data_IF_853894839634
#
_entry.id   IF_853894839634
#
_cell.length_a   1.000
_cell.length_b   1.000
_cell.length_c   1.000
_cell.angle_alpha   90.00
_cell.angle_beta   90.00
_cell.angle_gamma   90.00
#
_symmetry.space_group_name_H-M   'P 1'
#
loop_
_entity.id
_entity.type
_entity.pdbx_description
1 polymer ?
#
# COMPACT_ATOMS: atom_id res chain seq x y z
N UNK A 1 5.22 -19.91 -7.92
CA UNK A 1 6.19 -18.78 -8.09
C UNK A 1 5.58 -18.16 -7.55
N UNK A 2 4.73 -17.22 -7.96
CA UNK A 2 4.17 -15.93 -7.83
C UNK A 2 3.51 -15.94 -6.29
N UNK A 3 3.01 -16.55 -5.84
CA UNK A 3 2.42 -16.96 -4.42
C UNK A 3 3.48 -17.05 -3.75
N UNK A 4 5.04 -17.50 -3.91
CA UNK A 4 5.86 -17.92 -2.67
C UNK A 4 6.76 -16.49 -2.58
N UNK A 5 6.68 -15.76 -3.81
CA UNK A 5 7.51 -14.39 -4.05
C UNK A 5 6.59 -13.49 -3.26
N UNK A 6 5.07 -13.34 -3.14
CA UNK A 6 4.09 -12.86 -2.87
C UNK A 6 4.40 -12.57 -1.04
N UNK A 7 4.25 -14.10 -0.70
CA UNK A 7 4.67 -14.32 0.71
C UNK A 7 6.08 -13.51 1.23
N UNK A 8 7.43 -13.95 0.52
CA UNK A 8 8.38 -13.47 0.56
C UNK A 8 8.21 -11.79 0.93
N UNK A 9 7.72 -11.40 -0.33
CA UNK A 9 7.69 -9.64 -0.05
C UNK A 9 6.64 -9.50 0.83
N UNK A 10 5.18 -9.95 1.44
CA UNK A 10 5.09 -9.21 2.02
C UNK A 10 5.36 -9.52 3.53
N UNK A 11 6.09 -10.72 4.54
CA UNK A 11 6.94 -10.63 5.38
C UNK A 11 8.49 -9.62 5.11
N UNK A 12 8.89 -9.50 3.99
CA UNK A 12 10.11 -8.32 4.32
C UNK A 12 9.32 -7.23 4.63
N UNK A 13 7.93 -6.77 4.28
CA UNK A 13 7.36 -5.62 4.02
C UNK A 13 7.35 -4.95 5.32
N UNK A 14 6.53 -6.38 6.17
CA UNK A 14 6.17 -6.18 7.84
C UNK A 14 7.30 -5.98 8.32
N UNK A 15 8.23 -6.66 8.47
CA UNK A 15 9.71 -6.74 9.16
C UNK A 15 10.06 -5.52 9.08
N UNK A 16 9.87 -4.69 8.04
CA UNK A 16 11.06 -3.69 8.18
C UNK A 16 9.97 -2.27 8.08
N UNK A 17 8.95 -2.62 8.34
CA UNK A 17 7.69 -1.48 8.47
C UNK A 17 7.22 -0.49 7.09
N UNK A 18 7.53 -0.87 6.17
CA UNK A 18 7.63 -0.12 4.86
C UNK A 18 6.90 0.37 4.96
N UNK A 19 5.77 -0.49 4.79
CA UNK A 19 4.19 0.00 4.41
C UNK A 19 3.37 0.63 5.86
N UNK A 20 3.21 1.74 5.77
CA UNK A 20 2.61 2.97 6.69
C UNK A 20 1.10 2.55 7.38
N UNK A 21 1.06 2.35 8.61
CA UNK A 21 -0.77 2.19 9.20
C UNK A 21 -1.73 2.57 8.60
N UNK A 22 -1.31 4.19 7.99
CA UNK A 22 -1.95 4.86 7.13
C UNK A 22 -2.83 3.98 5.50
N UNK A 23 -2.11 2.46 5.17
CA UNK A 23 -2.31 1.85 4.17
C UNK A 23 -3.34 0.90 4.41
N UNK A 24 -4.66 0.90 3.64
CA UNK A 24 -5.14 -0.64 4.12
C UNK A 24 -5.81 -1.50 2.65
N UNK A 25 -5.46 -0.94 1.63
CA UNK A 25 -5.39 -1.64 0.64
C UNK A 25 -4.05 -2.67 0.23
N UNK A 26 -4.48 -3.78 -0.06
CA UNK A 26 -3.26 -4.71 -0.21
C UNK A 26 -2.47 -5.20 0.69
N UNK A 27 -3.34 -5.02 2.16
CA UNK A 27 -2.41 -5.09 3.28
C UNK A 27 -3.41 -6.69 4.20
N UNK A 28 -2.96 -7.11 4.74
CA UNK A 28 -3.56 -8.35 5.50
C UNK A 28 -4.30 -7.76 6.56
N UNK A 29 -5.25 -9.07 6.90
CA UNK A 29 -6.24 -7.56 8.47
C UNK A 29 -6.69 -6.55 8.11
N UNK A 30 -6.82 -5.97 6.91
CA UNK A 30 -7.00 -4.34 6.93
C UNK A 30 -7.82 -3.88 5.71
N UNK A 31 -9.42 -3.72 5.68
CA UNK A 31 -10.22 -3.44 5.29
C UNK A 31 -10.57 -2.05 4.43
N UNK A 32 -10.48 -1.64 3.06
CA UNK A 32 -10.32 -0.47 2.79
C UNK A 32 -11.91 0.15 3.05
N UNK A 33 -13.06 0.11 3.68
CA UNK A 33 -14.40 0.01 4.07
C UNK A 33 -14.36 0.97 5.22
N UNK A 34 -13.53 -0.09 5.73
CA UNK A 34 -13.62 0.64 7.61
C UNK A 34 -13.06 1.78 7.80
N UNK A 35 -11.62 1.68 6.63
CA UNK A 35 -11.20 3.20 6.75
C UNK A 35 -12.03 4.61 5.89
N UNK A 36 -12.96 4.00 5.18
CA UNK A 36 -13.97 4.97 4.37
C UNK A 36 -14.95 5.66 5.35
N UNK A 37 -15.10 4.61 6.49
CA UNK A 37 -16.44 4.35 7.46
C UNK A 37 -15.73 5.85 8.45
N UNK A 38 -14.67 5.45 8.56
CA UNK A 38 -14.05 6.24 9.62
C UNK A 38 -13.76 7.65 9.49
N UNK A 39 -13.31 8.14 7.87
CA UNK A 39 -13.21 9.37 7.52
C UNK A 39 -14.34 10.07 7.22
N UNK A 40 -15.49 9.33 6.89
CA UNK A 40 -16.96 9.88 6.42
C UNK A 40 -17.90 9.82 7.85
N UNK A 41 -17.74 9.42 8.68
CA UNK A 41 -18.36 9.06 10.36
C UNK A 41 -17.91 10.66 10.81
N UNK A 42 -16.50 10.73 10.41
CA UNK A 42 -15.92 12.11 11.22
C UNK A 42 -15.60 12.25 12.37
N UNK A 43 -15.95 11.63 13.44
CA UNK A 43 -15.96 12.07 14.93
C UNK A 43 -16.54 12.83 15.22
N UNK A 44 -17.89 13.73 14.09
CA UNK A 44 -18.63 14.71 14.32
C UNK A 44 -17.37 16.42 14.17
N UNK A 45 -16.65 16.26 13.09
CA UNK A 45 -15.56 17.01 12.52
C UNK A 45 -15.88 17.05 11.36
N UNK A 46 -15.72 18.43 10.54
CA UNK A 46 -16.01 18.68 9.04
C UNK A 46 -14.31 18.25 8.31
N UNK A 47 -14.30 17.55 7.11
CA UNK A 47 -12.85 17.11 6.88
C UNK A 47 -12.72 17.78 5.39
N UNK A 48 -12.37 18.56 4.91
CA UNK A 48 -12.19 18.88 3.05
C UNK A 48 -11.02 17.24 2.75
N UNK A 49 -11.36 16.99 1.72
CA UNK A 49 -11.01 15.31 0.96
C UNK A 49 -10.52 15.77 -0.24
N UNK A 50 -9.40 15.30 -0.41
CA UNK A 50 -8.87 14.87 -1.80
C UNK A 50 -8.68 13.81 -2.32
N UNK A 51 -9.68 13.49 -3.54
CA UNK A 51 -9.83 12.11 -3.81
C UNK A 51 -8.63 12.04 -5.02
N UNK A 52 -7.52 11.30 -4.50
CA UNK A 52 -7.06 11.15 -6.10
C UNK A 52 -7.17 9.19 -6.66
N UNK A 53 -7.03 9.33 -7.71
CA UNK A 53 -7.10 7.94 -8.24
C UNK A 53 -5.78 7.85 -9.44
N UNK A 54 -5.18 6.78 -9.82
CA UNK A 54 -4.20 6.55 -10.90
C UNK A 54 -4.90 5.40 -12.06
N UNK A 55 -4.75 6.31 -13.26
CA UNK A 55 -5.26 5.46 -14.22
C UNK A 55 -3.97 4.37 -14.45
N UNK A 56 -4.54 2.74 -14.20
CA UNK A 56 -3.79 1.89 -14.69
C UNK A 56 -2.42 1.88 -14.19
N UNK A 57 -2.96 2.14 -12.55
CA UNK A 57 -1.52 2.00 -12.10
C UNK A 57 -0.36 1.08 -12.08
N UNK A 58 -1.13 -0.24 -11.94
CA UNK A 58 0.44 -1.42 -12.29
C UNK A 58 0.71 -1.38 -13.62
N UNK A 59 -0.20 -1.14 -14.98
CA UNK A 59 0.74 -0.83 -16.21
C UNK A 59 1.46 0.08 -16.37
N UNK A 60 1.28 1.50 -15.75
CA UNK A 60 2.05 2.71 -15.88
C UNK A 60 3.33 2.66 -15.20
N UNK A 61 3.27 2.13 -13.93
CA UNK A 61 4.78 2.54 -13.04
C UNK A 61 6.13 1.96 -14.23
N UNK A 62 7.17 2.59 -13.92
CA UNK A 62 8.52 2.59 -14.54
C UNK A 62 9.32 1.30 -13.92
N UNK A 63 9.30 0.41 -14.64
CA UNK A 63 10.37 -0.88 -14.06
C UNK A 63 11.39 -0.34 -13.41
N UNK A 64 12.11 0.77 -13.93
CA UNK A 64 13.51 1.59 -13.25
C UNK A 64 13.28 1.68 -12.01
N UNK A 65 11.89 2.89 -11.53
CA UNK A 65 11.65 3.37 -10.77
C UNK A 65 11.09 2.01 -9.53
N UNK A 66 10.39 1.23 -9.94
CA UNK A 66 9.88 0.24 -9.00
C UNK A 66 11.24 -0.80 -8.40
N UNK A 67 11.93 -0.86 -8.97
CA UNK A 67 13.32 -1.33 -8.80
C UNK A 67 14.01 -0.78 -7.94
N UNK A 68 14.39 0.54 -8.12
CA UNK A 68 15.03 1.42 -7.38
C UNK A 68 14.84 1.34 -6.00
N UNK A 69 13.02 1.47 -5.89
CA UNK A 69 12.59 1.29 -4.08
C UNK A 69 12.50 0.12 -4.27
N UNK A 70 12.63 -1.27 -4.44
CA UNK A 70 12.51 -2.64 -3.76
C UNK A 70 13.97 -2.70 -3.13
N UNK A 71 15.32 -1.74 -4.14
CA UNK A 71 16.64 -2.24 -4.31
C UNK A 71 16.69 -1.55 -2.57
N UNK A 72 16.12 -0.48 -2.46
CA UNK A 72 16.25 0.68 -1.14
C UNK A 72 15.32 0.59 0.07
N UNK A 73 14.72 -0.51 -0.40
CA UNK A 73 14.03 -1.28 0.90
C UNK A 73 14.67 -2.80 1.27
N UNK A 74 15.73 -3.02 0.88
CA UNK A 74 16.26 -3.95 0.95
C UNK A 74 16.04 -5.51 0.11
N UNK A 75 15.72 -5.64 -0.97
CA UNK A 75 15.42 -6.38 -1.52
C UNK A 75 16.76 -6.94 -2.39
N UNK A 76 16.81 -7.59 -2.67
CA UNK A 76 18.47 -8.13 -3.20
C UNK A 76 17.55 -9.23 -4.06
N UNK A 77 17.75 -9.27 -5.44
CA UNK A 77 17.44 -10.22 -6.74
C UNK A 77 18.04 -11.28 -6.56
#
# INVERSE_FOLDING_TARGET
MEQILLEAVLRHMEKREVIGDSQHGFTKGKSCLLRWNDYVSGQGKSYDVVYLDFCKAFIMVPNNILLSKLERDGFDG
#
